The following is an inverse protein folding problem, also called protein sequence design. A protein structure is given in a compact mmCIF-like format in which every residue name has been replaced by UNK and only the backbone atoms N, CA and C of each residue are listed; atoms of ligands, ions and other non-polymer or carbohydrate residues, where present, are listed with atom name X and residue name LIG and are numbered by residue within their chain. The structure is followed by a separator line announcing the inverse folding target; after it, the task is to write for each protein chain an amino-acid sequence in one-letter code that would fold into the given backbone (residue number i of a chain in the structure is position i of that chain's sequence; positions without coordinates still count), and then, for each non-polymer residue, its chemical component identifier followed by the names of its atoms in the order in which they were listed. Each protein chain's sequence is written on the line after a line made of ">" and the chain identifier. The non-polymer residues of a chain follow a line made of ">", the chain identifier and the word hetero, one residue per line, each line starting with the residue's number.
data_IF_117966436295
#
_entry.id   IF_117966436295
#
_cell.length_a   1.000
_cell.length_b   1.000
_cell.length_c   1.000
_cell.angle_alpha   90.00
_cell.angle_beta   90.00
_cell.angle_gamma   90.00
#
_symmetry.space_group_name_H-M   'P 1'
#
loop_
_entity.id
_entity.type
_entity.pdbx_description
1 polymer ?
#
# COMPACT_ATOMS: atom_id res chain seq x y z
N UNK A 1 -9.09 -12.06 -16.82
CA UNK A 1 -8.75 -12.45 -15.29
C UNK A 1 -9.57 -11.33 -13.88
N UNK A 2 -9.73 -11.82 -13.03
CA UNK A 2 -10.59 -11.12 -12.02
C UNK A 2 -9.60 -10.47 -10.55
N UNK A 3 -9.32 -9.38 -10.39
CA UNK A 3 -8.92 -9.01 -9.70
C UNK A 3 -10.12 -7.75 -8.96
N UNK A 4 -9.75 -7.47 -7.04
CA UNK A 4 -10.08 -6.35 -6.28
C UNK A 4 -9.27 -5.46 -6.36
N UNK A 5 -9.43 -4.51 -5.81
CA UNK A 5 -8.48 -3.40 -5.45
C UNK A 5 -8.73 -3.04 -4.14
N UNK A 6 -7.82 -2.80 -3.37
CA UNK A 6 -7.49 -2.13 -1.98
C UNK A 6 -6.86 -1.03 -2.12
N UNK A 7 -6.81 0.17 -1.12
CA UNK A 7 -6.14 1.78 -1.16
C UNK A 7 -6.23 2.30 -0.18
N UNK A 8 -4.99 2.71 -0.40
CA UNK A 8 -4.97 3.90 0.92
C UNK A 8 -3.90 4.87 0.55
N UNK A 9 -3.45 5.88 1.47
CA UNK A 9 -2.85 7.19 0.91
C UNK A 9 -1.84 8.05 2.25
N UNK A 10 -0.98 8.78 1.68
CA UNK A 10 -0.40 9.54 2.67
C UNK A 10 -0.37 11.02 1.95
N UNK A 11 -1.20 12.19 2.91
CA UNK A 11 -0.92 13.17 2.33
C UNK A 11 -0.19 14.02 3.35
N UNK A 12 0.95 14.87 2.58
CA UNK A 12 1.31 15.88 3.06
C UNK A 12 2.79 15.48 4.45
N UNK A 13 3.22 14.34 4.10
CA UNK A 13 3.79 13.78 5.62
C UNK A 13 4.63 14.62 6.21
N UNK A 14 4.99 14.63 7.76
CA UNK A 14 6.11 14.93 8.61
C UNK A 14 7.31 13.99 7.97
N UNK A 15 8.23 14.72 7.91
CA UNK A 15 9.82 13.79 8.22
C UNK A 15 9.98 13.63 9.55
N UNK A 16 10.85 13.13 9.89
CA UNK A 16 11.48 12.57 10.95
C UNK A 16 12.24 14.70 11.66
N UNK A 17 12.46 15.39 11.04
CA UNK A 17 12.88 16.17 11.42
C UNK A 17 11.71 17.28 11.65
N UNK A 18 10.58 17.09 11.68
CA UNK A 18 8.84 18.12 11.37
C UNK A 18 8.96 18.87 10.08
N UNK A 19 10.05 18.46 9.23
CA UNK A 19 9.37 19.60 8.10
C UNK A 19 8.57 18.52 7.15
N UNK A 20 7.36 19.65 6.67
CA UNK A 20 6.27 18.92 6.31
C UNK A 20 6.81 18.85 4.77
N UNK A 21 6.77 17.48 4.37
CA UNK A 21 7.05 17.27 2.78
C UNK A 21 5.40 17.36 2.36
N UNK A 22 5.86 18.28 1.11
CA UNK A 22 4.74 18.19 0.01
C UNK A 22 4.53 17.28 -1.13
N UNK A 23 4.12 16.10 -0.21
CA UNK A 23 3.60 14.94 -1.18
C UNK A 23 2.53 14.30 -0.78
N UNK A 24 1.73 13.82 -1.86
CA UNK A 24 0.74 12.63 -1.84
C UNK A 24 1.42 11.54 -2.25
N UNK A 25 1.22 10.54 -1.50
CA UNK A 25 1.47 8.77 -1.89
C UNK A 25 0.02 8.17 -1.91
N UNK A 26 -0.05 8.07 -3.28
CA UNK A 26 -1.06 6.91 -3.58
C UNK A 26 -0.62 5.33 -3.53
N UNK A 27 -1.39 4.12 -3.08
CA UNK A 27 -1.23 3.05 -3.01
C UNK A 27 -2.34 2.36 -3.84
N UNK A 28 -1.97 1.62 -4.37
CA UNK A 28 -3.18 0.27 -4.65
C UNK A 28 -2.50 -1.04 -4.63
N UNK A 29 -2.81 -2.17 -4.19
CA UNK A 29 -2.88 -3.36 -3.67
C UNK A 29 -3.89 -3.92 -4.81
N UNK A 30 -3.32 -4.52 -5.97
CA UNK A 30 -4.02 -5.73 -6.86
C UNK A 30 -3.96 -6.73 -5.99
N UNK A 31 -5.18 -7.69 -5.81
CA UNK A 31 -5.63 -8.89 -5.59
C UNK A 31 -5.96 -9.85 -6.65
N UNK A 32 -5.60 -10.78 -7.16
CA UNK A 32 -6.12 -11.62 -8.18
C UNK A 32 -7.25 -12.39 -7.11
N UNK A 33 -8.32 -12.53 -7.74
CA UNK A 33 -9.38 -13.08 -6.88
C UNK A 33 -9.43 -14.71 -6.98
N UNK A 34 -8.66 -15.36 -7.61
CA UNK A 34 -8.62 -16.60 -7.34
C UNK A 34 -7.19 -16.92 -6.54
N UNK A 35 -6.71 -15.82 -6.03
CA UNK A 35 -5.56 -16.09 -4.87
C UNK A 35 -5.89 -15.34 -3.43
N UNK A 36 -7.02 -14.44 -3.35
CA UNK A 36 -7.22 -13.85 -2.36
C UNK A 36 -7.88 -14.91 -1.00
N UNK A 37 -7.97 -15.92 -0.85
CA UNK A 37 -8.53 -16.72 -0.05
C UNK A 37 -7.34 -16.70 0.51
N UNK A 38 -6.06 -17.46 -0.28
CA UNK A 38 -4.67 -18.04 0.33
C UNK A 38 -3.84 -16.77 0.90
N UNK A 39 -3.93 -15.23 0.56
CA UNK A 39 -3.60 -13.97 0.58
C UNK A 39 -4.15 -14.03 2.20
N UNK A 40 -5.72 -13.98 2.37
CA UNK A 40 -6.35 -13.80 3.57
C UNK A 40 -6.03 -15.01 4.31
N UNK A 41 -5.69 -15.95 4.32
CA UNK A 41 -5.43 -16.85 4.99
C UNK A 41 -3.59 -16.78 5.38
N UNK A 42 -2.88 -16.11 4.83
CA UNK A 42 -1.92 -15.88 5.17
C UNK A 42 -1.50 -14.85 6.57
N UNK A 43 -2.48 -13.85 6.19
CA UNK A 43 -2.16 -12.43 7.09
C UNK A 43 -2.83 -13.02 8.23
N UNK A 44 -4.62 -13.63 8.16
CA UNK A 44 -5.14 -13.68 9.22
C UNK A 44 -4.33 -14.71 10.15
N UNK A 45 -3.63 -15.90 9.76
CA UNK A 45 -2.83 -16.68 10.66
C UNK A 45 -1.96 -16.22 11.25
N UNK A 46 -0.95 -15.09 10.59
CA UNK A 46 0.37 -14.63 10.86
C UNK A 46 -0.31 -13.83 12.33
N UNK A 47 -1.19 -13.47 12.54
CA UNK A 47 -2.25 -12.83 13.99
C UNK A 47 -1.89 -14.13 15.02
N UNK A 48 -1.43 -15.29 15.07
CA UNK A 48 -1.56 -16.51 15.65
C UNK A 48 0.16 -16.23 16.12
N UNK A 49 0.42 -16.12 17.15
CA UNK A 49 2.03 -15.77 17.72
C UNK A 49 2.66 -16.67 18.86
N UNK A 50 1.55 -17.81 18.72
CA UNK A 50 1.97 -18.92 19.67
C UNK A 50 2.17 -20.35 18.84
N UNK A 51 3.51 -20.24 18.74
CA UNK A 51 4.09 -20.95 17.95
C UNK A 51 4.13 -22.61 17.94
N UNK A 52 2.94 -23.33 18.67
CA UNK A 52 2.68 -24.58 18.52
C UNK A 52 1.25 -24.22 17.41
N UNK A 53 0.98 -23.34 16.95
CA UNK A 53 -0.25 -23.41 16.35
C UNK A 53 0.06 -22.40 15.26
N UNK A 54 -0.36 -23.21 14.00
CA UNK A 54 -0.20 -22.34 12.22
C UNK A 54 -1.61 -21.77 12.13
N UNK A 55 -2.56 -21.98 12.87
CA UNK A 55 -3.51 -21.23 12.62
C UNK A 55 -4.14 -20.14 13.02
N UNK A 56 -5.00 -19.35 13.10
CA UNK A 56 -5.95 -18.28 13.45
C UNK A 56 -7.31 -18.73 13.90
N UNK A 57 -7.44 -18.60 15.16
CA UNK A 57 -9.05 -18.53 15.73
C UNK A 57 -9.62 -17.42 16.35
N UNK A 58 -11.14 -17.10 15.59
CA UNK A 58 -11.74 -15.68 16.56
C UNK A 58 -12.18 -15.97 17.46
N UNK A 59 -12.64 -17.21 18.05
CA UNK A 59 -12.92 -16.95 19.24
C UNK A 59 -11.82 -18.25 20.17
N UNK A 60 -11.10 -17.88 21.50
CA UNK A 60 -10.14 -18.56 22.15
C UNK A 60 -10.54 -19.86 22.59
N UNK A 61 -11.88 -20.24 22.62
CA UNK A 61 -12.99 -21.55 23.16
C UNK A 61 -12.49 -21.92 21.88
N UNK A 62 -12.82 -21.84 20.81
CA UNK A 62 -12.38 -23.05 19.91
C UNK A 62 -11.15 -22.84 18.78
N UNK A 63 -9.90 -22.26 19.63
CA UNK A 63 -8.59 -22.41 19.44
C UNK A 63 -8.40 -23.92 20.20
N UNK A 64 -7.75 -24.85 19.06
CA UNK A 64 -7.14 -26.02 19.82
C UNK A 64 -6.19 -26.36 20.57
N UNK A 65 -4.87 -25.13 21.02
CA UNK A 65 -4.07 -24.72 21.78
C UNK A 65 -4.49 -23.81 22.66
N UNK A 66 -6.24 -23.69 23.33
CA UNK A 66 -6.65 -22.89 24.38
C UNK A 66 -6.07 -23.92 25.60
N UNK A 67 -6.10 -22.96 26.58
CA UNK A 67 -5.84 -23.71 27.90
C UNK A 67 -7.64 -24.15 28.14
N UNK A 68 -8.60 -24.30 27.35
CA UNK A 68 -9.76 -24.60 27.73
C UNK A 68 -9.96 -26.07 26.98
N UNK A 69 -9.55 -26.11 26.27
CA UNK A 69 -8.93 -27.36 24.88
C UNK A 69 -8.04 -27.89 25.24
N UNK A 70 -7.20 -28.07 26.78
CA UNK A 70 -5.94 -28.68 27.43
C UNK A 70 -4.65 -28.12 26.96
N UNK A 71 -4.59 -27.06 26.12
CA UNK A 71 -3.07 -26.75 25.65
C UNK A 71 -2.98 -25.71 26.39
N UNK A 72 -1.96 -24.45 25.63
CA UNK A 72 -1.49 -23.48 26.82
C UNK A 72 -1.83 -22.08 26.48
N UNK A 73 -2.25 -21.89 25.56
CA UNK A 73 -2.94 -20.69 24.83
C UNK A 73 -3.87 -20.26 25.33
N UNK A 74 -3.03 -18.41 26.27
CA UNK A 74 -4.37 -18.22 26.92
C UNK A 74 -4.88 -17.01 26.60
N UNK A 75 -6.31 -16.88 26.84
CA UNK A 75 -7.32 -15.98 26.34
C UNK A 75 -6.92 -14.24 26.10
N UNK A 76 -5.80 -13.82 27.02
CA UNK A 76 -5.44 -12.92 26.93
C UNK A 76 -4.63 -12.75 25.63
N UNK A 77 -3.53 -13.66 25.21
CA UNK A 77 -2.90 -13.64 24.15
C UNK A 77 -4.13 -13.35 23.05
N UNK A 78 -4.95 -14.24 22.65
CA UNK A 78 -5.62 -13.77 21.66
C UNK A 78 -6.30 -12.49 21.88
N UNK A 79 -6.58 -11.94 22.73
CA UNK A 79 -6.97 -10.54 23.05
C UNK A 79 -6.39 -9.38 22.41
N UNK A 80 -4.72 -9.80 22.78
CA UNK A 80 -3.57 -8.82 22.79
C UNK A 80 -3.25 -9.05 20.89
N UNK A 81 -3.30 -10.32 20.28
CA UNK A 81 -3.36 -10.60 18.87
C UNK A 81 -4.11 -9.95 18.12
N UNK A 82 -5.70 -9.63 18.34
CA UNK A 82 -6.66 -9.07 17.88
C UNK A 82 -6.81 -7.93 17.42
N UNK A 83 -4.85 -6.98 17.37
CA UNK A 83 -4.71 -5.75 17.54
C UNK A 83 -4.96 -5.23 15.92
N UNK A 84 -5.42 -4.06 15.47
CA UNK A 84 -5.25 -3.38 14.43
C UNK A 84 -3.78 -3.28 14.28
N UNK A 85 -3.25 -3.18 12.88
CA UNK A 85 -2.21 -3.19 12.27
C UNK A 85 -2.17 -1.47 11.17
N UNK A 86 -1.99 -0.11 11.89
CA UNK A 86 -2.22 1.25 11.31
C UNK A 86 -0.46 1.50 11.25
N UNK A 87 0.00 1.49 10.18
CA UNK A 87 1.32 2.29 10.05
C UNK A 87 1.63 3.30 10.90
N UNK A 88 0.99 4.25 10.77
CA UNK A 88 1.26 5.70 11.50
C UNK A 88 0.90 5.44 13.09
N UNK A 89 0.35 4.44 13.94
CA UNK A 89 0.63 4.29 15.00
C UNK A 89 1.44 2.89 15.73
N UNK A 90 2.34 2.74 14.68
CA UNK A 90 3.34 1.59 14.66
C UNK A 90 4.47 2.59 15.32
N UNK A 91 4.82 2.89 16.61
CA UNK A 91 5.41 3.00 17.23
C UNK A 91 6.73 2.54 18.70
N UNK A 92 7.75 2.48 18.43
CA UNK A 92 8.87 1.76 19.16
C UNK A 92 8.10 1.80 21.03
N UNK A 93 7.49 2.86 21.53
CA UNK A 93 7.15 3.03 22.79
C UNK A 93 5.46 2.56 23.39
N UNK A 94 4.82 2.67 21.67
CA UNK A 94 3.54 2.51 22.45
C UNK A 94 2.93 0.99 21.92
N UNK A 95 3.64 0.73 20.47
CA UNK A 95 2.93 -0.62 19.90
C UNK A 95 3.25 -1.86 20.90
N UNK A 96 2.05 -2.77 21.19
CA UNK A 96 2.09 -3.94 21.27
C UNK A 96 3.55 -4.78 20.71
N UNK A 97 3.79 -5.90 21.76
CA UNK A 97 4.28 -6.71 20.94
C UNK A 97 3.68 -7.63 19.58
N UNK A 98 2.47 -7.87 19.91
CA UNK A 98 1.66 -8.19 19.38
C UNK A 98 1.63 -7.51 17.58
N UNK A 99 1.36 -6.36 17.98
CA UNK A 99 1.62 -5.32 16.80
C UNK A 99 2.78 -5.37 15.77
N UNK A 100 4.19 -5.25 16.45
CA UNK A 100 5.20 -5.81 16.37
C UNK A 100 5.24 -6.65 14.98
N UNK A 101 5.25 -8.01 15.71
CA UNK A 101 5.40 -9.43 15.29
C UNK A 101 5.06 -9.70 14.03
N UNK A 102 3.26 -9.20 14.05
CA UNK A 102 2.19 -9.60 13.04
C UNK A 102 2.81 -8.20 11.79
N UNK A 103 3.06 -7.35 11.92
CA UNK A 103 3.60 -6.14 10.83
C UNK A 103 5.03 -6.69 10.49
N UNK A 104 5.95 -7.04 10.91
CA UNK A 104 7.17 -7.82 10.45
C UNK A 104 6.83 -9.18 10.00
N UNK A 105 5.81 -10.36 10.62
CA UNK A 105 5.40 -11.26 9.66
C UNK A 105 4.46 -11.27 8.46
N UNK A 106 3.59 -9.74 8.47
CA UNK A 106 3.24 -9.48 7.25
C UNK A 106 4.51 -8.75 5.84
N UNK A 107 5.21 -7.91 6.66
CA UNK A 107 6.24 -7.91 5.70
C UNK A 107 7.08 -8.78 4.73
N UNK A 108 7.43 -9.58 5.79
CA UNK A 108 8.09 -11.09 5.15
C UNK A 108 7.35 -11.81 4.38
N UNK A 109 5.96 -12.09 4.35
CA UNK A 109 5.29 -12.16 4.05
C UNK A 109 5.03 -11.91 2.18
N UNK A 110 5.35 -10.27 2.17
CA UNK A 110 5.40 -10.08 0.77
C UNK A 110 6.91 -10.21 0.11
N UNK A 111 8.09 -9.99 1.21
CA UNK A 111 9.59 -10.53 0.73
C UNK A 111 9.44 -12.22 0.05
N UNK A 112 8.78 -13.06 0.74
CA UNK A 112 8.42 -14.28 0.60
C UNK A 112 7.81 -14.34 -0.89
N UNK A 113 6.47 -13.47 -1.01
CA UNK A 113 5.77 -13.61 -2.44
C UNK A 113 6.51 -13.44 -3.69
N UNK A 114 7.55 -12.69 -3.31
CA UNK A 114 8.42 -12.09 -4.13
C UNK A 114 9.80 -13.26 -5.01
N UNK A 115 10.26 -13.54 -3.23
CA UNK A 115 11.41 -14.60 -3.96
C UNK A 115 10.83 -16.07 -4.18
N UNK A 116 9.86 -16.88 -3.36
CA UNK A 116 8.78 -17.70 -4.19
C UNK A 116 8.06 -17.60 -5.22
N UNK A 117 7.69 -16.62 -5.83
CA UNK A 117 7.45 -15.90 -7.50
C UNK A 117 5.69 -16.93 -7.18
N UNK A 118 5.16 -16.28 -5.87
CA UNK A 118 3.90 -16.53 -5.67
C UNK A 118 2.60 -15.99 -6.12
N UNK A 119 2.85 -15.07 -7.34
CA UNK A 119 2.02 -13.73 -8.01
C UNK A 119 0.78 -13.50 -6.78
N UNK A 120 1.01 -12.85 -6.29
CA UNK A 120 -0.23 -12.69 -4.59
C UNK A 120 -0.29 -11.77 -4.64
N UNK A 121 0.62 -10.57 -4.42
CA UNK A 121 0.68 -9.55 -4.21
C UNK A 121 1.18 -8.65 -5.40
N UNK A 122 0.39 -7.82 -5.88
CA UNK A 122 0.76 -6.66 -6.80
C UNK A 122 0.67 -5.28 -6.40
N UNK A 123 1.32 -4.46 -6.69
CA UNK A 123 0.93 -3.07 -6.07
C UNK A 123 1.55 -2.08 -6.57
N UNK A 124 1.01 -0.72 -6.63
CA UNK A 124 1.47 0.32 -7.64
C UNK A 124 1.56 1.32 -6.19
N UNK A 125 2.05 1.87 -6.05
CA UNK A 125 2.73 3.03 -5.27
C UNK A 125 2.98 4.48 -6.27
N UNK A 126 1.76 4.99 -6.42
CA UNK A 126 2.84 6.88 -6.95
C UNK A 126 2.73 8.00 -5.86
N UNK A 127 4.10 8.46 -5.88
CA UNK A 127 4.41 9.89 -5.31
C UNK A 127 3.66 10.95 -5.91
N UNK A 128 3.51 12.00 -6.08
CA UNK A 128 2.78 13.08 -6.39
C UNK A 128 3.56 14.66 -5.31
N UNK A 129 4.71 15.09 -6.07
CA UNK A 129 5.60 15.61 -5.58
C UNK A 129 4.46 17.00 -5.94
N UNK A 130 4.32 17.54 -4.92
CA UNK A 130 3.40 18.93 -4.76
C UNK A 130 4.20 20.65 -5.37
N UNK A 131 5.73 20.62 -4.88
CA UNK A 131 5.89 21.21 -4.80
C UNK A 131 6.80 21.56 -6.50
N UNK A 132 6.46 20.80 -7.22
CA UNK A 132 6.65 20.44 -8.59
C UNK A 132 5.65 20.82 -9.31
N UNK A 133 4.60 20.25 -8.94
CA UNK A 133 2.87 20.42 -9.41
C UNK A 133 2.95 21.99 -10.24
N UNK A 134 2.24 22.06 -10.68
CA UNK A 134 1.16 23.55 -11.36
C UNK A 134 -0.63 23.33 -10.41
N UNK A 135 -0.21 23.28 -9.51
CA UNK A 135 -1.39 22.86 -8.26
C UNK A 135 -2.38 23.56 -8.52
N UNK A 136 -2.79 24.93 -9.51
CA UNK A 136 -3.34 25.83 -9.74
C UNK A 136 -4.42 24.98 -11.03
N UNK A 137 -3.86 23.98 -11.65
CA UNK A 137 -4.86 23.24 -12.50
C UNK A 137 -5.66 22.32 -12.02
N UNK A 138 -5.68 22.48 -10.59
CA UNK A 138 -6.49 21.58 -10.38
C UNK A 138 -7.58 22.17 -9.79
N UNK A 139 -8.14 23.10 -9.93
CA UNK A 139 -9.15 24.19 -9.23
C UNK A 139 -8.84 24.89 -8.21
N UNK A 140 -9.75 25.94 -7.83
CA UNK A 140 -9.70 26.31 -6.55
C UNK A 140 -10.12 25.96 -5.30
N UNK A 141 -10.92 24.97 -5.22
CA UNK A 141 -11.39 23.87 -3.94
C UNK A 141 -10.92 22.55 -3.80
N UNK A 142 -10.76 22.37 -2.35
CA UNK A 142 -10.34 20.74 -2.31
C UNK A 142 -9.19 20.38 -3.41
N UNK A 143 -8.27 20.93 -3.40
CA UNK A 143 -7.07 21.02 -4.31
C UNK A 143 -6.45 19.52 -4.38
N UNK A 144 -6.22 19.37 -3.36
CA UNK A 144 -5.53 18.26 -2.92
C UNK A 144 -6.34 16.83 -3.04
N UNK A 145 -7.79 16.91 -2.91
CA UNK A 145 -8.73 15.49 -3.12
C UNK A 145 -8.70 15.56 -4.83
N UNK A 146 -8.42 16.85 -5.95
CA UNK A 146 -8.83 17.13 -6.74
C UNK A 146 -7.51 16.23 -7.48
N UNK A 147 -6.15 16.63 -6.79
CA UNK A 147 -5.51 16.24 -7.35
C UNK A 147 -5.36 14.31 -7.01
N UNK A 148 -5.52 14.22 -5.93
CA UNK A 148 -5.63 12.78 -5.35
C UNK A 148 -6.71 11.48 -6.49
N UNK A 149 -7.94 12.24 -6.83
CA UNK A 149 -8.89 11.78 -7.41
C UNK A 149 -8.06 11.42 -8.99
N UNK A 150 -7.02 12.38 -9.39
CA UNK A 150 -6.89 12.33 -10.72
C UNK A 150 -5.85 11.11 -10.91
N UNK A 151 -4.93 10.81 -9.74
CA UNK A 151 -3.82 10.26 -9.39
C UNK A 151 -4.04 8.96 -9.64
N UNK A 152 -5.16 8.82 -8.59
CA UNK A 152 -5.83 7.55 -8.39
C UNK A 152 -5.89 6.36 -9.24
N UNK A 153 -6.87 7.55 -10.31
CA UNK A 153 -7.26 6.41 -11.66
C UNK A 153 -5.85 5.99 -12.45
N UNK A 154 -4.59 7.14 -12.02
CA UNK A 154 -3.61 6.97 -12.46
C UNK A 154 -2.93 5.62 -12.41
N UNK A 155 -3.04 5.31 -11.12
CA UNK A 155 -2.45 4.53 -10.41
C UNK A 155 -2.92 2.93 -10.91
N UNK A 156 -4.69 3.10 -10.98
CA UNK A 156 -5.06 1.81 -10.75
C UNK A 156 -4.74 1.45 -12.41
N UNK A 157 -4.98 2.28 -12.99
CA UNK A 157 -4.66 2.16 -14.63
C UNK A 157 -3.51 1.62 -15.19
N UNK A 158 -2.36 2.30 -14.05
CA UNK A 158 -1.19 1.77 -14.90
C UNK A 158 -0.63 0.04 -14.70
N UNK A 159 -1.27 -0.52 -12.96
CA UNK A 159 -1.51 -1.31 -12.87
C UNK A 159 -1.85 -2.74 -13.79
N UNK A 160 -3.60 -1.99 -13.88
CA UNK A 160 -4.00 -3.06 -14.65
C UNK A 160 -3.54 -3.07 -16.06
N UNK A 161 -2.67 -2.12 -17.47
CA UNK A 161 -2.21 -2.24 -17.88
C UNK A 161 -0.99 -2.96 -17.87
N UNK A 162 -0.13 -2.79 -16.72
CA UNK A 162 1.65 -2.99 -16.57
C UNK A 162 1.74 -4.61 -16.27
N UNK A 163 0.76 -4.85 -14.90
CA UNK A 163 0.37 -6.00 -14.54
C UNK A 163 0.13 -7.32 -15.16
N UNK A 164 -1.19 -7.04 -16.04
CA UNK A 164 -1.77 -8.02 -16.72
C UNK A 164 -2.29 -7.27 -18.30
N UNK A 165 -1.35 -6.57 -18.15
CA UNK A 165 -2.06 -5.88 -20.13
C UNK A 165 -2.00 -6.91 -21.52
N UNK A 166 -1.66 -8.27 -21.27
CA UNK A 166 -2.00 -9.40 -21.85
C UNK A 166 -3.19 -9.82 -22.13
N UNK A 167 -4.03 -9.54 -20.78
CA UNK A 167 -5.57 -10.11 -20.44
C UNK A 167 -6.38 -9.23 -20.26
N UNK A 168 -7.64 -9.81 -20.59
CA UNK A 168 -8.71 -8.49 -20.18
C UNK A 168 -8.96 -8.54 -19.16
N UNK A 169 -8.84 -7.62 -18.23
CA UNK A 169 -8.45 -7.62 -16.73
C UNK A 169 -10.40 -7.09 -16.18
N UNK A 170 -11.28 -7.58 -15.24
CA UNK A 170 -12.38 -7.20 -14.54
C UNK A 170 -11.87 -7.09 -13.54
N UNK A 171 -12.13 -6.03 -13.04
CA UNK A 171 -11.88 -5.44 -11.98
C UNK A 171 -13.79 -6.17 -11.37
N UNK A 172 -13.51 -6.61 -10.32
CA UNK A 172 -15.08 -6.58 -9.43
C UNK A 172 -15.15 -5.50 -8.55
N UNK A 173 -14.24 -4.85 -7.75
CA UNK A 173 -14.28 -4.15 -6.45
C UNK A 173 -13.23 -3.40 -6.27
N UNK A 174 -13.25 -2.44 -5.84
CA UNK A 174 -12.42 -1.24 -5.45
C UNK A 174 -12.59 -0.99 -3.72
N UNK A 175 -11.70 -1.12 -2.87
CA UNK A 175 -12.01 -0.96 -1.73
C UNK A 175 -11.54 0.27 -1.15
N UNK A 176 -11.34 1.37 -0.40
CA UNK A 176 -10.71 2.27 0.02
C UNK A 176 -10.63 2.58 1.50
N UNK A 177 -9.37 2.35 2.83
CA UNK A 177 -9.91 2.78 3.74
C UNK A 177 -10.87 4.10 3.86
N UNK A 178 -11.23 4.34 5.21
CA UNK A 178 -12.46 5.03 5.68
C UNK A 178 -11.63 6.20 6.11
N UNK A 179 -11.76 7.61 5.69
CA UNK A 179 -11.14 8.94 5.67
C UNK A 179 -12.24 9.93 4.88
N UNK A 180 -11.23 11.23 4.77
CA UNK A 180 -12.02 12.00 4.15
C UNK A 180 -12.62 12.34 2.58
N UNK A 181 -12.20 11.02 2.33
CA UNK A 181 -12.34 10.95 0.48
C UNK A 181 -13.65 10.51 0.35
N UNK A 182 -13.97 9.80 1.63
CA UNK A 182 -15.63 9.16 1.64
C UNK A 182 -16.51 10.60 1.40
N UNK A 183 -16.69 11.59 2.16
CA UNK A 183 -17.22 12.28 2.34
C UNK A 183 -17.24 13.69 0.83
N UNK A 184 -15.94 13.23 -0.16
CA UNK A 184 -16.25 13.68 -1.55
C UNK A 184 -17.24 13.71 -2.29
N UNK A 185 -17.38 14.64 -3.01
CA UNK A 185 -18.91 14.65 -3.82
C UNK A 185 -19.02 13.82 -5.26
N UNK A 186 -17.78 13.52 -4.96
CA UNK A 186 -17.13 12.52 -6.95
C UNK A 186 -16.34 11.67 -6.37
N UNK A 187 -15.73 11.27 -5.44
CA UNK A 187 -14.39 10.10 -5.36
C UNK A 187 -15.43 8.72 -4.98
N UNK A 188 -16.44 8.53 -4.67
CA UNK A 188 -17.12 6.83 -4.19
C UNK A 188 -17.47 7.11 -5.63
N UNK A 189 -18.23 7.70 -6.67
CA UNK A 189 -18.86 6.80 -7.70
C UNK A 189 -18.29 7.28 -8.70
N UNK A 190 -17.95 8.95 -9.01
CA UNK A 190 -17.31 8.99 -10.63
C UNK A 190 -16.07 9.26 -11.12
N UNK A 191 -14.88 8.74 -9.63
CA UNK A 191 -13.51 7.83 -10.47
C UNK A 191 -13.63 6.83 -10.47
N UNK A 192 -14.20 5.41 -10.59
CA UNK A 192 -14.44 4.53 -11.22
C UNK A 192 -15.22 4.30 -12.51
N UNK A 193 -16.28 5.08 -12.63
CA UNK A 193 -17.02 5.56 -14.09
C UNK A 193 -16.29 5.96 -15.17
N UNK A 194 -15.23 7.11 -14.68
CA UNK A 194 -14.53 8.06 -15.50
C UNK A 194 -12.92 6.35 -15.78
N UNK A 195 -12.44 6.00 -14.77
CA UNK A 195 -11.46 4.58 -14.96
C UNK A 195 -11.67 3.61 -15.92
N UNK A 196 -13.39 3.25 -16.01
CA UNK A 196 -13.89 2.61 -16.66
C UNK A 196 -13.49 2.59 -18.20
N UNK A 197 -13.90 4.08 -18.37
CA UNK A 197 -14.19 4.40 -20.07
C UNK A 197 -12.60 4.22 -20.26
N UNK A 198 -11.64 4.76 -19.28
CA UNK A 198 -10.03 5.14 -19.90
C UNK A 198 -9.44 3.87 -19.84
N UNK A 199 -10.02 2.55 -19.23
CA UNK A 199 -9.10 1.46 -19.67
C UNK A 199 -9.47 0.43 -20.95
N UNK A 200 -10.67 1.27 -21.74
CA UNK A 200 -10.94 0.48 -22.68
C UNK A 200 -10.63 -1.02 -22.80
N UNK A 201 -9.71 -1.50 -23.95
CA UNK A 201 -9.40 -2.95 -24.43
C UNK A 201 -8.66 -3.56 -23.08
N UNK A 202 -8.36 -2.54 -22.31
CA UNK A 202 -7.24 -3.62 -21.15
C UNK A 202 -8.18 -3.97 -20.20
N UNK A 203 -9.56 -3.85 -19.97
CA UNK A 203 -10.55 -4.11 -18.89
C UNK A 203 -11.49 -3.07 -18.45
N UNK A 204 -12.52 -3.85 -17.50
CA UNK A 204 -13.52 -3.41 -17.39
C UNK A 204 -13.77 -3.13 -15.84
N UNK A 205 -14.66 -2.13 -15.55
CA UNK A 205 -15.50 -2.50 -13.82
C UNK A 205 -16.07 -2.80 -13.72
N UNK A 206 -16.74 -3.65 -12.55
CA UNK A 206 -17.93 -4.21 -12.29
C UNK A 206 -18.65 -3.56 -11.21
N UNK A 207 -18.31 -3.38 -10.23
CA UNK A 207 -18.64 -2.34 -8.73
C UNK A 207 -18.35 -0.89 -9.09
N UNK A 208 -18.81 -0.16 -9.99
CA UNK A 208 -18.37 1.43 -9.88
C UNK A 208 -18.11 2.06 -8.64
N UNK A 209 -18.89 1.70 -7.55
CA UNK A 209 -18.68 2.77 -5.97
C UNK A 209 -17.55 2.23 -5.63
N UNK A 210 -16.75 2.95 -5.07
CA UNK A 210 -15.65 2.33 -4.11
C UNK A 210 -16.68 2.29 -2.37
N UNK A 211 -16.09 1.09 -2.33
CA UNK A 211 -16.48 0.66 -0.72
C UNK A 211 -15.43 0.99 -0.13
N UNK A 212 -15.95 2.13 1.06
CA UNK A 212 -15.09 2.24 2.13
C UNK A 212 -15.05 1.56 3.29
N UNK A 213 -13.80 0.73 3.95
CA UNK A 213 -13.76 -0.12 5.32
C UNK A 213 -13.21 0.92 5.79
N UNK A 214 -13.43 0.21 6.94
CA UNK A 214 -12.62 0.83 8.65
C UNK A 214 -11.67 -0.21 8.49
N UNK A 215 -10.22 0.28 8.64
CA UNK A 215 -9.01 -0.76 8.65
C UNK A 215 -9.45 -1.09 10.06
N UNK A 216 -9.96 -1.22 10.85
CA UNK A 216 -9.73 -2.11 12.36
C UNK A 216 -10.93 -3.40 12.30
N UNK A 217 -10.29 -4.24 12.02
CA UNK A 217 -11.06 -5.43 11.36
C UNK A 217 -12.10 -5.86 12.84
N UNK A 218 -11.93 -5.59 13.98
CA UNK A 218 -12.06 -5.55 15.03
C UNK A 218 -13.74 -5.05 14.81
N UNK A 219 -14.39 -3.73 14.42
CA UNK A 219 -15.35 -3.09 14.28
C UNK A 219 -16.40 -4.28 13.09
N UNK A 220 -15.70 -5.21 12.91
CA UNK A 220 -16.79 -5.91 11.94
C UNK A 220 -16.54 -7.62 12.60
N UNK A 221 -16.47 -7.92 14.11
CA UNK A 221 -16.20 -9.15 14.52
C UNK A 221 -17.96 -9.52 15.03
N UNK A 222 -18.83 -9.04 15.07
CA UNK A 222 -20.37 -9.19 15.05
C UNK A 222 -20.93 -9.12 13.61
N UNK A 223 -20.27 -9.05 13.11
CA UNK A 223 -21.13 -8.19 10.80
C UNK A 223 -20.99 -9.28 10.20
N UNK A 224 -20.67 -9.33 8.68
CA UNK A 224 -20.24 -10.51 7.84
C UNK A 224 -18.89 -10.21 7.89
N UNK A 225 -18.72 -11.66 7.86
CA UNK A 225 -17.29 -12.39 7.98
C UNK A 225 -16.29 -11.71 6.89
N UNK A 226 -17.15 -11.15 5.45
CA UNK A 226 -16.52 -10.69 4.23
C UNK A 226 -15.72 -9.49 4.46
N UNK A 227 -16.46 -8.33 5.62
CA UNK A 227 -15.86 -6.65 5.64
C UNK A 227 -14.62 -6.90 6.91
N UNK A 228 -14.86 -8.14 7.84
CA UNK A 228 -13.85 -8.49 8.48
C UNK A 228 -12.60 -8.71 8.07
N UNK A 229 -12.52 -9.65 6.47
CA UNK A 229 -11.75 -10.11 5.95
C UNK A 229 -10.62 -9.15 5.20
N UNK A 230 -11.95 -8.12 4.43
CA UNK A 230 -11.10 -7.17 3.42
C UNK A 230 -10.64 -6.20 4.40
N UNK A 231 -10.48 -5.66 5.77
CA UNK A 231 -10.06 -5.06 6.70
C UNK A 231 -8.18 -5.06 6.68
N UNK A 232 -7.62 -6.68 6.68
CA UNK A 232 -6.85 -6.87 6.45
C UNK A 232 -5.92 -6.90 5.33
N UNK A 233 -6.60 -6.57 4.26
CA UNK A 233 -6.18 -6.05 2.81
C UNK A 233 -5.70 -4.64 2.61
N UNK A 234 -6.54 -3.86 3.64
CA UNK A 234 -6.72 -2.72 3.88
C UNK A 234 -5.09 -2.36 5.15
N UNK A 235 -5.62 -2.45 5.95
CA UNK A 235 -4.02 -2.60 6.89
C UNK A 235 -3.13 -3.42 6.17
N UNK A 236 -2.71 -4.26 5.18
CA UNK A 236 -1.61 -4.81 4.51
C UNK A 236 -1.18 -3.39 3.44
N UNK A 237 -2.28 -2.87 3.03
CA UNK A 237 -1.65 -1.50 1.97
C UNK A 237 -1.21 -0.62 2.35
N UNK A 238 -1.67 -0.38 3.75
CA UNK A 238 -1.55 0.97 4.68
C UNK A 238 -0.10 0.89 5.05
N UNK A 239 0.31 -0.55 5.61
CA UNK A 239 1.79 -0.95 5.83
C UNK A 239 2.69 -0.82 4.69
N UNK A 240 2.42 -1.56 3.62
CA UNK A 240 3.36 -1.82 2.98
C UNK A 240 3.93 -0.13 2.48
N UNK A 241 2.61 0.79 2.06
CA UNK A 241 2.79 2.32 1.81
C UNK A 241 3.46 2.97 2.81
N UNK A 242 3.39 2.49 3.92
CA UNK A 242 3.92 3.12 4.85
C UNK A 242 5.26 3.23 5.25
N UNK A 243 5.60 1.59 5.11
CA UNK A 243 6.77 0.74 5.34
C UNK A 243 7.67 1.55 3.85
N UNK A 244 7.16 1.67 2.76
CA UNK A 244 7.86 2.19 2.18
C UNK A 244 8.63 3.64 1.47
N UNK A 245 7.27 4.34 2.46
CA UNK A 245 7.50 5.54 2.11
C UNK A 245 8.50 6.18 3.58
N UNK A 246 8.40 5.56 4.77
CA UNK A 246 9.61 5.40 5.29
C UNK A 246 10.83 5.20 4.89
N UNK A 247 11.07 4.37 3.89
CA UNK A 247 12.38 4.50 3.44
C UNK A 247 12.86 5.91 2.32
N UNK A 248 11.66 5.87 1.65
CA UNK A 248 11.92 7.24 0.91
C UNK A 248 12.18 8.61 1.23
N UNK A 249 11.51 8.76 2.19
CA UNK A 249 11.57 10.08 2.73
C UNK A 249 12.03 10.30 4.04
N UNK A 250 12.04 9.43 4.83
CA UNK A 250 12.44 9.09 6.40
C UNK A 250 11.43 9.91 7.06
N UNK A 251 9.80 9.11 7.46
CA UNK A 251 9.45 10.25 7.95
C UNK A 251 9.35 10.02 9.66
N UNK A 252 10.10 9.29 9.90
CA UNK A 252 10.65 9.35 11.34
C UNK A 252 11.80 8.36 11.94
N UNK A 253 12.31 8.52 13.17
CA UNK A 253 13.60 8.05 13.79
C UNK A 253 12.99 7.45 14.46
N UNK A 254 12.02 6.82 14.64
CA UNK A 254 11.71 5.97 15.47
C UNK A 254 11.80 4.27 15.46
N UNK A 255 12.13 3.78 16.03
CA UNK A 255 13.08 2.60 15.87
C UNK A 255 12.44 1.55 15.66
N UNK A 256 10.88 1.19 15.64
CA UNK A 256 10.17 0.22 15.32
C UNK A 256 9.66 0.82 13.38
N UNK A 257 9.47 1.71 13.11
CA UNK A 257 9.24 2.06 11.49
C UNK A 257 10.75 1.80 11.12
N UNK A 258 11.49 2.20 11.33
CA UNK A 258 13.33 1.40 10.54
C UNK A 258 13.42 0.33 10.68
N UNK A 259 12.97 -0.74 11.59
CA UNK A 259 13.28 -1.86 11.66
C UNK A 259 12.12 -2.50 10.29
N UNK A 260 10.95 -2.30 10.38
CA UNK A 260 9.59 -2.57 9.38
C UNK A 260 10.18 -2.31 7.69
N UNK A 261 10.47 -0.76 7.90
CA UNK A 261 11.27 -0.09 6.37
C UNK A 261 12.22 -0.87 6.32
N UNK A 262 13.37 -1.74 6.80
CA UNK A 262 14.35 -2.02 6.52
C UNK A 262 13.55 -4.10 6.13
N UNK A 263 12.97 -4.50 6.31
CA UNK A 263 12.33 -5.67 5.49
C UNK A 263 11.87 -5.65 4.08
N UNK A 264 11.35 -4.37 3.99
CA UNK A 264 11.06 -3.71 3.09
C UNK A 264 11.90 -3.56 2.22
N UNK A 265 13.07 -3.44 2.27
CA UNK A 265 14.35 -2.42 1.75
C UNK A 265 14.77 -2.77 0.63
N UNK A 266 15.12 -4.13 0.78
CA UNK A 266 15.73 -5.24 -0.14
C UNK A 266 14.76 -5.12 -1.66
N UNK A 267 13.45 -5.42 -1.60
CA UNK A 267 12.53 -4.93 -2.62
C UNK A 267 12.49 -3.43 -2.84
N UNK A 268 12.24 -2.49 -2.18
CA UNK A 268 12.51 -0.79 -2.53
C UNK A 268 13.19 -0.69 -3.60
N UNK A 269 14.57 -0.57 -3.17
CA UNK A 269 15.97 -1.07 -3.63
C UNK A 269 15.69 -1.38 -5.01
N UNK A 270 15.67 -2.02 -5.55
CA UNK A 270 15.19 -3.13 -6.66
C UNK A 270 14.48 -2.10 -7.17
N UNK A 271 13.18 -2.14 -6.74
CA UNK A 271 11.97 -0.95 -7.54
C UNK A 271 12.37 0.16 -8.11
N UNK A 272 13.36 1.19 -7.14
CA UNK A 272 13.71 2.51 -7.52
C UNK A 272 14.71 2.56 -8.73
N UNK A 273 16.14 1.34 -8.75
CA UNK A 273 17.08 1.15 -9.31
C UNK A 273 16.87 0.43 -10.48
N UNK A 274 16.01 -0.79 -10.86
CA UNK A 274 15.77 -1.00 -11.67
C UNK A 274 14.64 -1.96 -11.89
N UNK A 275 13.13 -1.42 -11.93
CA UNK A 275 11.93 -1.29 -11.59
C UNK A 275 11.10 -2.43 -13.21
N UNK A 276 12.14 -2.56 -14.15
CA UNK A 276 11.71 -3.07 -15.38
C UNK A 276 12.63 -4.43 -15.36
N UNK A 277 13.37 -5.30 -14.31
CA UNK A 277 14.61 -6.33 -14.44
C UNK A 277 13.96 -7.65 -14.74
N UNK A 278 13.00 -8.22 -15.88
CA UNK A 278 12.54 -9.15 -15.81
C UNK A 278 13.36 -10.17 -14.97
N UNK A 279 14.47 -10.67 -14.99
CA UNK A 279 15.21 -11.99 -14.50
C UNK A 279 15.47 -10.90 -12.96
N UNK A 280 14.85 -10.14 -12.26
CA UNK A 280 15.46 -10.07 -10.88
C UNK A 280 14.67 -11.26 -9.76
N UNK A 281 15.66 -11.86 -8.95
CA UNK A 281 15.54 -12.78 -7.69
C UNK A 281 14.14 -12.47 -7.15
N UNK A 282 13.68 -11.42 -7.14
CA UNK A 282 12.45 -10.94 -6.63
C UNK A 282 10.91 -11.17 -7.56
N UNK A 283 11.81 -11.21 -8.49
CA UNK A 283 10.32 -11.45 -9.33
C UNK A 283 9.44 -10.30 -9.96
N UNK A 284 9.48 -8.92 -9.08
CA UNK A 284 8.87 -7.70 -8.85
C UNK A 284 8.19 -7.70 -9.96
N UNK A 285 9.27 -7.90 -11.19
CA UNK A 285 8.53 -7.09 -13.09
C UNK A 285 7.24 -7.57 -13.44
N UNK A 286 6.77 -6.74 -14.00
CA UNK A 286 4.90 -6.25 -14.13
C UNK A 286 4.44 -6.96 -12.87
N UNK A 287 4.43 -6.64 -11.96
CA UNK A 287 4.00 -7.09 -10.24
C UNK A 287 3.74 -6.01 -9.72
N UNK A 288 5.08 -5.10 -9.44
CA UNK A 288 5.07 -4.27 -8.13
C UNK A 288 5.86 -3.22 -8.97
N UNK A 289 5.72 -1.85 -8.60
CA UNK A 289 6.37 -0.83 -9.00
C UNK A 289 6.21 0.38 -7.59
N UNK A 290 7.12 1.35 -7.56
CA UNK A 290 7.03 2.89 -7.19
C UNK A 290 7.40 4.15 -8.34
N UNK A 291 6.79 4.82 -8.45
CA UNK A 291 6.47 5.78 -9.23
C UNK A 291 6.50 7.10 -8.70
N UNK A 292 7.19 7.88 -9.71
CA UNK A 292 7.15 9.51 -8.66
C UNK A 292 6.74 10.48 -10.39
N UNK A 293 5.98 11.80 -9.55
CA UNK A 293 5.60 12.86 -10.43
C UNK A 293 5.06 13.93 -10.25
N UNK A 294 5.81 15.03 -10.72
CA UNK A 294 6.10 14.64 -11.93
C UNK A 294 7.82 14.67 -12.46
N UNK A 295 8.32 14.11 -13.16
CA UNK A 295 9.78 14.36 -13.68
C UNK A 295 10.51 15.73 -13.33
N UNK A 296 9.59 16.19 -14.28
CA UNK A 296 10.07 17.94 -14.56
C UNK A 296 9.10 18.69 -14.27
N UNK A 297 9.33 20.22 -13.69
CA UNK A 297 9.22 20.79 -13.30
C UNK A 297 7.86 21.24 -13.90
N UNK A 298 6.88 21.26 -13.95
CA UNK A 298 5.75 21.70 -14.96
C UNK A 298 5.35 22.98 -15.64
N UNK A 299 6.04 23.73 -14.48
CA UNK A 299 6.29 25.16 -15.39
C UNK A 299 6.68 25.44 -16.64
N UNK A 300 7.40 24.75 -16.84
CA UNK A 300 7.60 24.38 -18.78
C UNK A 300 6.76 23.72 -19.84
N UNK A 301 6.14 23.32 -18.89
CA UNK A 301 4.64 21.96 -19.62
C UNK A 301 3.84 22.99 -20.09
N UNK A 302 3.84 24.50 -19.43
CA UNK A 302 3.05 25.44 -20.59
C UNK A 302 3.11 25.57 -21.97
N UNK A 303 4.56 25.86 -21.37
CA UNK A 303 4.65 26.59 -23.46
C UNK A 303 4.36 25.00 -24.16
N UNK A 304 4.82 23.77 -23.63
CA UNK A 304 5.20 22.44 -24.40
C UNK A 304 3.88 21.91 -24.78
N UNK A 305 2.73 22.27 -24.13
CA UNK A 305 1.32 21.62 -24.11
C UNK A 305 0.75 22.42 -25.42
N UNK A 306 1.13 23.76 -25.28
CA UNK A 306 0.01 24.15 -26.61
C UNK A 306 0.87 23.88 -27.78
N UNK A 307 1.79 23.21 -27.74
CA UNK A 307 1.93 23.01 -29.22
C UNK A 307 1.98 21.46 -29.71
N UNK A 308 1.58 20.47 -29.05
CA UNK A 308 1.41 19.22 -29.44
C UNK A 308 0.50 18.53 -29.65
N UNK A 309 0.45 17.64 -30.48
CA UNK A 309 -0.69 17.10 -30.74
C UNK A 309 -1.38 15.79 -29.92
N UNK A 310 -2.54 15.41 -29.38
CA UNK A 310 -2.91 14.50 -28.61
C UNK A 310 -2.14 13.73 -28.14
N UNK A 311 -1.78 12.81 -29.08
CA UNK A 311 -0.44 11.90 -29.46
C UNK A 311 0.77 11.74 -28.89
N UNK A 312 1.52 13.20 -28.90
CA UNK A 312 2.53 13.55 -28.69
C UNK A 312 3.00 13.92 -26.84
N UNK A 313 1.22 15.01 -26.50
CA UNK A 313 0.56 14.73 -25.09
C UNK A 313 0.93 13.25 -24.25
N UNK A 314 0.42 12.50 -24.93
CA UNK A 314 0.63 11.30 -24.38
C UNK A 314 2.18 10.31 -24.33
N UNK A 315 2.51 11.03 -25.05
CA UNK A 315 3.80 10.51 -24.77
C UNK A 315 4.60 11.44 -23.81
N UNK A 316 4.11 12.81 -23.54
CA UNK A 316 5.33 13.32 -22.89
C UNK A 316 4.39 12.75 -21.21
N UNK A 317 3.12 12.40 -21.10
CA UNK A 317 2.61 11.83 -19.74
C UNK A 317 3.26 10.83 -19.67
N UNK A 318 3.56 9.77 -20.51
CA UNK A 318 4.44 8.30 -20.23
C UNK A 318 6.36 8.58 -20.28
N UNK A 319 6.75 9.86 -20.48
CA UNK A 319 8.21 10.23 -19.81
C UNK A 319 8.20 10.90 -18.34
N UNK A 320 6.93 11.17 -18.30
CA UNK A 320 7.17 12.55 -16.42
C UNK A 320 6.70 11.37 -15.49
N UNK A 321 6.46 10.05 -15.12
CA UNK A 321 6.45 9.16 -14.19
C UNK A 321 7.91 8.74 -14.06
N UNK A 322 9.00 9.07 -12.85
CA UNK A 322 10.09 8.28 -13.03
C UNK A 322 10.41 7.54 -11.75
N UNK A 323 11.33 6.84 -11.37
CA UNK A 323 11.09 5.33 -10.53
C UNK A 323 12.68 5.51 -9.89
N UNK A 324 13.70 6.22 -10.49
CA UNK A 324 15.18 6.38 -9.52
C UNK A 324 14.85 7.36 -9.19
N UNK A 325 14.84 7.16 -8.12
CA UNK A 325 15.23 8.13 -6.60
C UNK A 325 16.11 7.62 -5.69
N UNK A 326 16.69 8.28 -4.97
CA UNK A 326 17.80 7.81 -3.85
C UNK A 326 16.51 7.70 -2.64
N UNK A 327 16.61 6.51 -1.74
CA UNK A 327 16.14 6.40 -0.38
C UNK A 327 17.00 7.64 1.00
N UNK A 328 16.12 8.37 1.41
CA UNK A 328 16.56 9.16 2.21
C UNK A 328 16.85 8.41 3.33
N UNK A 329 15.90 7.51 3.53
CA UNK A 329 16.58 6.36 5.50
C UNK A 329 18.02 5.74 4.83
N UNK A 330 18.97 6.16 5.87
CA UNK A 330 19.91 5.81 6.21
C UNK A 330 19.98 4.34 6.29
N UNK A 331 20.42 3.03 5.75
CA UNK A 331 20.88 1.68 6.41
C UNK A 331 20.88 1.76 7.58
N UNK A 332 19.88 0.82 8.38
CA UNK A 332 19.78 0.64 9.68
C UNK A 332 20.05 -0.39 10.13
N UNK A 333 21.01 -0.87 11.53
CA UNK A 333 21.11 -2.16 11.86
C UNK A 333 20.28 -2.06 13.48
N UNK A 334 19.47 -2.64 13.89
CA UNK A 334 18.40 -2.46 15.18
C UNK A 334 19.29 -2.89 16.36
N UNK A 335 20.55 -3.58 15.43
CA UNK A 335 21.49 -4.38 16.77
C UNK A 335 22.68 -3.55 16.92
N UNK A 336 23.01 -2.21 16.38
CA UNK A 336 24.56 -2.14 16.68
C UNK A 336 24.10 -0.70 17.46
N UNK A 337 24.90 -0.68 18.55
CA UNK A 337 24.79 0.13 19.59
C UNK A 337 24.47 1.26 19.39
N UNK A 338 24.29 2.78 20.04
CA UNK A 338 23.79 4.14 19.74
C UNK A 338 25.50 4.28 20.36
N UNK A 339 26.49 4.80 19.01
CA UNK A 339 27.30 5.28 19.69
C UNK A 339 27.34 6.05 20.49
N UNK A 340 26.25 7.24 20.96
CA UNK A 340 26.51 8.03 21.59
C UNK A 340 26.32 7.75 22.79
N UNK A 341 26.21 5.89 23.28
CA UNK A 341 26.41 5.55 24.80
C UNK A 341 28.02 5.61 24.88
N UNK A 342 28.80 5.79 23.88
CA UNK A 342 30.49 5.72 24.37
C UNK A 342 31.14 7.34 24.52
N UNK A 343 30.49 7.85 24.74
CA UNK A 343 31.01 9.72 25.21
C UNK A 343 30.47 10.17 26.14
#
# INVERSE_FOLDING_TARGET
>A
MEIEIYADEIITPKDFNNCTRNVIGIGCLFVPVSKKQNILSNLINSRCLFKSNESWFWEHDKCPSSITNGGECKNQWHQQNMCEIHHTELRNSRSSNSQREISKKWLNYLIENNIRDRKEIYFNILFVDLDTLQIENFGTQKVHENIYNKFFRTVIHYGVKSFFGNKNVTIKKVFHDKGSMENHGYFPYLNLMKLDLDLGKYGLIEDKEIAFIDSDHRNYLRESNDLLKESHLIQLIDLLIGSITQNIYYLSDDRLKKELAMIARPLVNRLLESPSNPNSSYNYYQRQHIGFFPKYSLENATYFLDSLSHEQFENYKKGNIYTNRKMEMPSYDPKQTNLSLWY
#
